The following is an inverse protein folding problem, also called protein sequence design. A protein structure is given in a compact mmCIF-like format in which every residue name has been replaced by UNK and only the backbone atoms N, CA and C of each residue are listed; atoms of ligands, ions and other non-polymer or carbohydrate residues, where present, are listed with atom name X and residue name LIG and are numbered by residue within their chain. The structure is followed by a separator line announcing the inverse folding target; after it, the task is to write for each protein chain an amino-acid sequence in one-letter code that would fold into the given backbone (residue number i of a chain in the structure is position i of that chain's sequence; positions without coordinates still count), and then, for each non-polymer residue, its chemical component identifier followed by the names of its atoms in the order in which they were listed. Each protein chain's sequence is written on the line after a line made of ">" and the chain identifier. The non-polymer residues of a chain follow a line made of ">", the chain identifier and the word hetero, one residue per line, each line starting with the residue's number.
data_IF_590974645954
#
_entry.id   IF_590974645954
#
_cell.length_a   1.000
_cell.length_b   1.000
_cell.length_c   1.000
_cell.angle_alpha   90.00
_cell.angle_beta   90.00
_cell.angle_gamma   90.00
#
_symmetry.space_group_name_H-M   'P 1'
#
loop_
_entity.id
_entity.type
_entity.pdbx_description
1 polymer ?
#
# COMPACT_ATOMS: atom_id res chain seq x y z
N UNK A 1 -4.38 -10.51 -10.87
CA UNK A 1 -4.43 -10.69 -9.18
C UNK A 1 -2.46 -11.01 -8.99
N UNK A 2 -2.63 -10.25 -7.74
CA UNK A 2 -1.28 -10.57 -7.09
C UNK A 2 -0.47 -11.81 -6.47
N UNK A 3 0.62 -11.96 -6.59
CA UNK A 3 1.28 -12.99 -6.44
C UNK A 3 2.63 -12.60 -5.33
N UNK A 4 2.14 -13.72 -4.45
CA UNK A 4 3.02 -13.44 -3.56
C UNK A 4 4.27 -14.37 -3.28
N UNK A 5 5.53 -13.99 -2.83
CA UNK A 5 6.72 -15.15 -2.92
C UNK A 5 6.53 -15.50 -1.70
N UNK A 6 6.79 -16.98 -1.55
CA UNK A 6 6.60 -17.97 -0.55
C UNK A 6 7.70 -19.42 -0.29
N UNK A 7 8.28 -19.82 0.56
CA UNK A 7 8.99 -21.04 0.81
C UNK A 7 7.64 -22.06 1.36
N UNK A 8 7.95 -23.65 1.08
CA UNK A 8 6.97 -24.63 1.30
C UNK A 8 7.79 -25.10 2.83
N UNK A 9 6.90 -25.12 4.14
CA UNK A 9 7.70 -25.26 5.17
C UNK A 9 7.62 -27.16 4.98
N UNK A 10 6.51 -27.76 4.22
CA UNK A 10 6.41 -29.28 4.44
C UNK A 10 5.87 -29.57 3.01
N UNK A 11 6.12 -30.75 2.79
CA UNK A 11 5.38 -31.09 1.54
C UNK A 11 3.89 -30.68 1.14
N UNK A 12 3.55 -30.61 0.00
CA UNK A 12 2.27 -29.76 0.12
C UNK A 12 1.64 -30.52 -1.54
N UNK A 13 0.20 -30.50 -1.42
CA UNK A 13 -0.36 -31.00 -2.78
C UNK A 13 -1.78 -30.07 -2.80
N UNK A 14 -2.30 -29.56 -3.34
CA UNK A 14 -3.51 -29.48 -3.51
C UNK A 14 -3.96 -29.22 -5.01
N UNK A 15 -5.30 -29.29 -5.41
CA UNK A 15 -5.83 -29.62 -6.24
C UNK A 15 -7.20 -28.93 -6.38
N UNK A 16 -7.61 -27.66 -6.12
CA UNK A 16 -9.04 -27.05 -6.26
C UNK A 16 -9.06 -26.24 -7.53
N UNK A 17 -10.14 -26.42 -8.15
CA UNK A 17 -10.94 -26.08 -9.21
C UNK A 17 -10.01 -25.42 -10.44
N UNK A 18 -8.83 -26.38 -10.25
CA UNK A 18 -8.13 -26.15 -11.88
C UNK A 18 -6.78 -25.33 -11.46
N UNK A 19 -6.71 -25.20 -9.83
CA UNK A 19 -4.88 -25.00 -9.49
C UNK A 19 -4.82 -26.04 -8.54
N UNK A 20 -4.11 -26.42 -9.31
CA UNK A 20 -2.98 -27.49 -9.13
C UNK A 20 -1.72 -27.13 -8.63
N UNK A 21 -1.38 -27.13 -7.54
CA UNK A 21 -0.09 -26.62 -6.85
C UNK A 21 0.06 -28.66 -6.35
N UNK A 22 1.22 -28.72 -6.48
CA UNK A 22 2.28 -29.32 -6.21
C UNK A 22 3.66 -29.25 -5.58
N UNK A 23 4.25 -28.78 -4.58
CA UNK A 23 5.17 -28.90 -3.68
C UNK A 23 6.12 -29.37 -2.96
N UNK A 24 7.50 -29.29 -2.78
CA UNK A 24 8.00 -29.83 -1.80
C UNK A 24 9.02 -29.06 -0.67
N UNK A 25 8.71 -29.51 0.57
CA UNK A 25 9.41 -28.60 2.08
C UNK A 25 10.99 -27.86 1.53
N UNK A 26 10.89 -26.54 1.26
CA UNK A 26 11.95 -25.85 1.05
C UNK A 26 12.01 -25.44 -0.57
N UNK A 27 10.78 -25.60 -1.37
CA UNK A 27 11.05 -25.16 -2.40
C UNK A 27 10.06 -23.45 -2.27
N UNK A 28 10.62 -22.78 -3.70
CA UNK A 28 10.15 -21.38 -3.31
C UNK A 28 9.50 -21.53 -4.70
N UNK A 29 7.97 -21.06 -4.23
CA UNK A 29 6.80 -20.65 -5.14
C UNK A 29 6.19 -19.22 -5.39
N UNK A 30 5.43 -18.81 -6.50
CA UNK A 30 4.84 -17.63 -6.52
C UNK A 30 2.99 -18.27 -5.99
N UNK A 31 2.36 -17.60 -5.32
CA UNK A 31 0.93 -17.89 -5.02
C UNK A 31 0.11 -16.54 -4.96
N UNK A 32 -1.47 -16.64 -5.18
CA UNK A 32 -2.17 -15.85 -4.99
C UNK A 32 -1.75 -15.53 -3.51
N UNK A 33 -2.07 -13.83 -3.41
CA UNK A 33 -2.11 -13.54 -2.09
C UNK A 33 -3.08 -14.26 -0.44
N UNK A 34 -4.33 -14.38 -1.27
CA UNK A 34 -5.27 -15.17 -0.83
C UNK A 34 -5.09 -16.18 0.11
N UNK A 35 -4.34 -16.55 -1.08
CA UNK A 35 -4.04 -18.26 -0.04
C UNK A 35 -2.74 -18.61 0.37
N UNK A 36 -1.87 -17.48 0.36
CA UNK A 36 -0.64 -17.35 1.01
C UNK A 36 -1.37 -17.16 2.30
N UNK A 37 -1.79 -16.29 2.55
CA UNK A 37 -2.47 -15.50 3.96
C UNK A 37 -2.92 -17.29 4.49
N UNK A 38 -3.98 -18.04 3.74
CA UNK A 38 -4.40 -19.28 4.61
C UNK A 38 -3.40 -19.83 4.84
N UNK A 39 -2.58 -20.30 3.96
CA UNK A 39 -1.40 -21.71 4.26
C UNK A 39 -0.37 -21.10 5.11
N UNK A 40 -0.18 -19.69 5.35
CA UNK A 40 1.01 -19.15 6.59
C UNK A 40 0.21 -19.18 7.87
N UNK A 41 -1.20 -19.60 8.22
CA UNK A 41 -2.35 -19.31 9.11
C UNK A 41 -2.09 -20.81 9.65
N UNK A 42 -2.23 -21.96 8.70
CA UNK A 42 -1.78 -23.60 8.67
C UNK A 42 -0.51 -23.65 9.02
N UNK A 43 0.57 -22.80 9.05
CA UNK A 43 2.18 -23.36 8.52
C UNK A 43 2.75 -24.08 7.85
N UNK A 44 1.91 -23.96 6.82
CA UNK A 44 2.53 -24.87 5.93
C UNK A 44 3.24 -24.13 4.89
N UNK A 45 3.54 -22.78 5.06
CA UNK A 45 4.64 -22.06 4.38
C UNK A 45 4.79 -20.69 5.13
N UNK A 46 5.82 -20.27 4.40
CA UNK A 46 6.71 -19.16 4.97
C UNK A 46 6.75 -18.10 4.17
N UNK A 47 5.68 -16.56 4.13
CA UNK A 47 6.01 -15.68 2.81
C UNK A 47 7.15 -14.63 2.83
N UNK A 48 8.06 -14.62 1.89
CA UNK A 48 9.28 -14.39 1.80
C UNK A 48 9.01 -12.63 1.76
N UNK A 49 9.41 -12.05 2.35
CA UNK A 49 9.08 -10.71 2.61
C UNK A 49 10.28 -9.73 2.55
N UNK A 50 11.22 -10.04 1.47
CA UNK A 50 12.43 -9.39 1.48
C UNK A 50 11.89 -8.51 0.20
N UNK A 51 11.44 -8.79 -0.60
CA UNK A 51 10.60 -8.38 -1.82
C UNK A 51 9.71 -6.89 -1.41
N UNK A 52 8.73 -7.23 -0.54
CA UNK A 52 8.12 -6.25 -0.24
C UNK A 52 8.79 -5.22 1.32
N UNK A 53 10.00 -5.56 1.54
CA UNK A 53 10.52 -4.63 2.11
C UNK A 53 11.35 -3.74 1.26
N UNK A 54 11.94 -4.24 0.42
CA UNK A 54 12.92 -3.61 -0.69
C UNK A 54 11.54 -2.32 -1.58
N UNK A 55 10.62 -2.90 -1.81
CA UNK A 55 9.12 -2.23 -2.65
C UNK A 55 8.88 -0.88 -1.67
N UNK A 56 8.35 -1.74 -0.26
CA UNK A 56 8.34 -0.20 0.62
C UNK A 56 9.08 0.89 0.70
N UNK A 57 10.41 0.14 1.04
CA UNK A 57 11.88 1.50 1.01
C UNK A 57 12.04 2.21 -0.06
N UNK A 58 11.62 1.90 -1.24
CA UNK A 58 12.01 2.53 -2.90
C UNK A 58 10.27 3.61 -2.60
N UNK A 59 9.66 3.00 -1.90
CA UNK A 59 8.55 4.01 -2.15
C UNK A 59 9.03 5.01 -1.31
N UNK A 60 9.27 5.01 0.03
CA UNK A 60 9.69 5.86 0.82
C UNK A 60 10.26 6.81 0.71
N UNK A 61 12.02 6.12 -0.19
CA UNK A 61 12.82 7.06 -0.74
C UNK A 61 12.08 8.09 -1.64
N UNK A 62 11.50 7.46 -2.68
CA UNK A 62 10.97 8.09 -3.59
C UNK A 62 10.04 9.61 -3.24
N UNK A 63 9.55 9.24 -1.85
CA UNK A 63 8.68 10.38 -1.61
C UNK A 63 9.23 11.65 -1.28
N UNK A 64 10.34 10.90 -0.26
CA UNK A 64 10.97 11.99 0.43
C UNK A 64 12.29 12.88 -0.49
N UNK A 65 12.78 12.31 -1.69
CA UNK A 65 12.98 13.19 -2.66
C UNK A 65 12.41 13.99 -3.84
N UNK A 66 11.25 13.59 -3.41
CA UNK A 66 9.70 13.99 -4.47
C UNK A 66 10.06 15.91 -3.86
N UNK A 67 9.55 16.85 -4.99
CA UNK A 67 9.50 18.51 -4.73
C UNK A 67 7.76 18.33 -3.61
N UNK A 68 7.85 19.53 -3.36
CA UNK A 68 6.92 19.29 -2.00
C UNK A 68 5.38 20.09 -2.92
N UNK A 69 5.23 19.72 -4.14
CA UNK A 69 4.43 19.96 -4.92
C UNK A 69 3.70 18.81 -5.89
N UNK A 70 4.63 17.83 -5.52
CA UNK A 70 4.49 16.86 -6.18
C UNK A 70 4.75 15.32 -5.46
N UNK A 71 3.62 14.37 -6.16
CA UNK A 71 3.73 13.08 -5.24
C UNK A 71 4.33 12.45 -5.95
N UNK A 72 4.77 10.98 -5.40
CA UNK A 72 5.54 9.97 -5.62
C UNK A 72 4.58 8.92 -6.18
N UNK A 73 4.49 8.15 -7.73
CA UNK A 73 3.55 7.10 -7.34
C UNK A 73 3.97 5.95 -6.53
N UNK A 74 2.65 5.67 -6.33
CA UNK A 74 2.18 4.28 -5.23
C UNK A 74 1.01 3.30 -5.98
N UNK A 75 1.05 2.47 -5.80
CA UNK A 75 0.14 0.97 -5.57
C UNK A 75 -0.96 1.53 -4.89
N UNK A 76 -2.13 1.10 -5.99
CA UNK A 76 -3.48 1.03 -5.17
C UNK A 76 -3.93 0.52 -3.43
N UNK A 77 -2.80 -0.84 -3.62
CA UNK A 77 -2.94 -1.14 -2.54
C UNK A 77 -1.76 -1.06 -1.36
N UNK A 78 -0.85 -0.32 -1.72
CA UNK A 78 0.42 -0.21 -0.78
C UNK A 78 0.16 0.41 0.73
N UNK A 79 -0.58 0.30 1.00
CA UNK A 79 -1.18 0.69 2.37
C UNK A 79 -1.51 -0.58 3.19
N UNK A 80 -2.18 -1.28 2.17
CA UNK A 80 -2.66 -2.90 2.77
C UNK A 80 -0.98 -4.01 2.93
N UNK A 81 -0.49 -3.40 1.81
CA UNK A 81 0.80 -4.22 1.56
C UNK A 81 1.67 -3.84 2.87
N UNK A 82 2.09 -2.49 2.90
CA UNK A 82 3.16 -2.35 4.06
C UNK A 82 2.45 -2.91 5.24
N UNK A 83 1.08 -2.49 5.65
CA UNK A 83 0.22 -2.84 7.05
C UNK A 83 0.48 -4.62 7.27
N UNK A 84 0.07 -5.47 6.21
CA UNK A 84 0.43 -6.66 6.55
C UNK A 84 1.93 -7.26 6.77
N UNK A 85 2.86 -6.72 6.08
CA UNK A 85 4.17 -6.65 6.25
C UNK A 85 4.82 -6.65 7.84
N UNK A 86 4.51 -5.13 8.21
CA UNK A 86 4.57 -4.69 9.51
C UNK A 86 4.16 -5.59 10.54
N UNK A 87 2.92 -6.47 10.43
CA UNK A 87 2.33 -7.41 11.04
C UNK A 87 3.51 -8.47 11.41
N UNK A 88 3.71 -9.13 10.72
CA UNK A 88 5.06 -9.92 10.66
C UNK A 88 6.24 -9.59 11.28
N UNK A 89 6.35 -8.31 11.17
CA UNK A 89 7.45 -7.96 11.56
C UNK A 89 8.22 -8.38 13.20
N UNK A 90 9.36 -8.53 13.16
CA UNK A 90 9.95 -8.65 15.07
C UNK A 90 9.65 -7.18 15.59
N UNK A 91 9.87 -6.83 16.88
CA UNK A 91 8.96 -5.52 17.61
C UNK A 91 10.17 -4.63 17.62
N UNK A 92 11.50 -4.47 17.30
CA UNK A 92 12.63 -3.60 17.20
C UNK A 92 12.40 -3.37 15.07
N UNK A 93 12.86 -3.89 14.51
CA UNK A 93 12.15 -3.63 13.10
C UNK A 93 11.06 -3.04 12.63
N UNK A 94 9.53 -3.88 12.93
CA UNK A 94 8.55 -2.99 13.30
C UNK A 94 8.62 -1.64 13.89
N UNK A 95 9.08 -1.11 14.35
CA UNK A 95 9.09 0.39 15.40
C UNK A 95 9.95 1.43 14.15
N UNK A 96 10.96 0.88 13.63
CA UNK A 96 11.74 1.39 12.47
C UNK A 96 10.62 1.55 11.45
N UNK A 97 10.15 0.65 10.87
CA UNK A 97 9.29 0.94 9.87
C UNK A 97 8.01 1.78 9.85
N UNK A 98 7.60 1.71 11.20
CA UNK A 98 6.43 2.48 10.91
C UNK A 98 6.36 3.70 11.60
N UNK A 99 8.15 4.08 12.02
CA UNK A 99 8.02 5.76 12.03
C UNK A 99 8.42 5.98 10.38
N UNK A 100 9.34 5.21 9.96
CA UNK A 100 9.44 6.08 8.47
C UNK A 100 7.76 5.69 7.93
N UNK A 101 6.98 5.23 7.97
CA UNK A 101 5.78 4.78 7.24
C UNK A 101 4.84 6.11 7.90
N UNK A 102 5.06 6.18 9.14
CA UNK A 102 4.00 7.91 9.44
C UNK A 102 4.53 8.60 8.59
N UNK A 103 6.02 8.98 8.71
CA UNK A 103 6.59 10.69 8.15
C UNK A 103 6.14 10.25 6.91
N UNK A 104 6.18 9.37 6.08
CA UNK A 104 5.52 8.77 4.67
C UNK A 104 4.52 9.32 4.50
N UNK A 105 3.44 8.92 5.14
CA UNK A 105 1.64 9.18 4.87
C UNK A 105 1.77 10.73 5.26
N UNK A 106 2.61 11.60 6.28
CA UNK A 106 2.52 12.53 6.94
C UNK A 106 2.71 13.96 5.30
N UNK A 107 4.03 13.23 5.05
CA UNK A 107 4.65 14.17 4.00
C UNK A 107 3.41 13.70 2.56
N UNK A 108 2.74 13.17 2.48
CA UNK A 108 1.72 12.49 1.58
C UNK A 108 0.49 13.22 1.78
N UNK A 109 -0.13 13.23 3.29
CA UNK A 109 -1.41 14.23 3.38
C UNK A 109 -0.92 15.26 3.07
N UNK A 110 0.37 16.37 3.58
CA UNK A 110 0.33 17.63 3.62
C UNK A 110 0.40 17.77 2.24
N UNK A 111 1.19 17.64 0.87
CA UNK A 111 1.18 17.44 -0.39
C UNK A 111 -0.83 17.37 -1.21
N UNK A 112 -1.31 16.03 -0.65
CA UNK A 112 -2.75 15.81 -1.11
C UNK A 112 -3.73 16.95 -0.32
N UNK A 113 -3.54 17.53 0.35
CA UNK A 113 -4.39 18.58 1.19
C UNK A 113 -4.26 20.07 0.13
N UNK A 114 -2.98 19.95 -0.42
CA UNK A 114 -2.76 21.59 -0.91
C UNK A 114 -3.09 21.26 -2.50
N UNK A 115 -2.87 19.89 -2.88
CA UNK A 115 -3.32 19.70 -4.42
C UNK A 115 -4.57 19.77 -4.44
N UNK A 116 -5.32 18.90 -3.80
CA UNK A 116 -7.15 18.73 -3.41
C UNK A 116 -7.96 20.29 -3.00
N UNK A 117 -7.02 21.25 -2.14
CA UNK A 117 -7.71 22.30 -2.13
C UNK A 117 -7.73 23.11 -3.14
N UNK A 118 -6.83 23.37 -4.51
CA UNK A 118 -6.45 23.58 -5.28
C UNK A 118 -7.43 23.50 -6.36
N UNK A 119 -7.61 21.93 -7.13
CA UNK A 119 -7.61 21.06 -7.81
C UNK A 119 -8.36 20.30 -7.91
N UNK A 120 -9.45 19.37 -8.59
CA UNK A 120 -9.96 18.31 -8.76
C UNK A 120 -8.89 17.64 -9.49
N UNK A 121 -8.90 16.24 -8.88
CA UNK A 121 -7.85 15.31 -9.15
C UNK A 121 -7.78 14.80 -10.84
N UNK A 122 -7.07 14.98 -11.07
CA UNK A 122 -6.37 14.84 -12.42
C UNK A 122 -6.23 12.74 -12.95
N UNK A 123 -6.29 12.89 -13.91
CA UNK A 123 -6.02 11.96 -14.64
C UNK A 123 -4.87 11.32 -14.19
N UNK A 124 -3.50 12.18 -14.57
CA UNK A 124 -2.11 11.33 -14.22
C UNK A 124 -1.94 11.45 -12.72
N UNK A 125 -2.73 12.44 -11.82
CA UNK A 125 -2.38 12.47 -10.18
C UNK A 125 -3.27 10.96 -9.57
N UNK A 126 -4.13 10.51 -10.50
CA UNK A 126 -4.78 9.56 -9.82
C UNK A 126 -4.44 8.22 -9.99
N UNK A 127 -3.19 7.80 -10.91
CA UNK A 127 -2.21 6.85 -11.10
C UNK A 127 -1.53 6.64 -10.08
N UNK A 128 -0.96 8.00 -9.17
CA UNK A 128 0.31 8.22 -8.03
C UNK A 128 -0.86 7.73 -6.84
N UNK A 129 -1.66 7.70 -6.75
CA UNK A 129 -2.58 7.90 -5.35
C UNK A 129 -2.87 6.45 -5.09
N UNK A 130 -2.60 5.64 -4.13
CA UNK A 130 -3.42 4.64 -3.23
C UNK A 130 -5.21 4.68 -3.45
N UNK A 131 -6.14 3.86 -2.76
CA UNK A 131 -7.19 3.75 -3.23
C UNK A 131 -7.98 4.98 -1.89
N UNK A 132 -6.97 4.48 -0.35
CA UNK A 132 -7.60 5.48 0.36
C UNK A 132 -7.31 6.91 0.33
N UNK A 133 -5.70 7.12 -0.47
CA UNK A 133 -5.77 8.35 -0.89
C UNK A 133 -6.61 9.33 -1.71
N UNK A 134 -6.79 8.34 -2.71
CA UNK A 134 -8.13 8.75 -3.83
C UNK A 134 -9.33 9.49 -3.24
N UNK A 135 -9.73 8.79 -2.12
CA UNK A 135 -11.01 8.76 -1.22
C UNK A 135 -11.02 10.40 -0.37
N UNK A 136 -9.61 10.53 0.00
CA UNK A 136 -8.61 11.98 1.06
C UNK A 136 -8.97 12.46 0.22
N UNK A 137 -8.53 12.60 -1.45
CA UNK A 137 -8.41 13.43 -1.93
C UNK A 137 -9.54 14.13 -2.44
N UNK A 138 -10.47 13.36 -3.11
CA UNK A 138 -12.24 13.85 -3.49
C UNK A 138 -12.85 14.23 -2.18
N UNK A 139 -12.44 13.79 -1.11
CA UNK A 139 -13.19 14.36 0.38
C UNK A 139 -12.89 15.94 0.43
N UNK A 140 -11.63 15.88 0.65
CA UNK A 140 -11.10 17.48 0.96
C UNK A 140 -11.18 18.64 -0.24
N UNK A 141 -11.05 17.89 -1.68
CA UNK A 141 -11.64 18.80 -2.73
C UNK A 141 -13.09 19.04 -2.40
N UNK A 142 -13.98 18.24 -2.28
CA UNK A 142 -15.19 19.00 -1.96
C UNK A 142 -15.51 19.57 -0.93
N UNK A 143 -15.28 19.61 0.03
CA UNK A 143 -15.11 20.41 1.23
C UNK A 143 -14.36 21.86 0.75
N UNK A 144 -13.22 21.76 0.57
CA UNK A 144 -12.79 22.99 0.18
C UNK A 144 -13.76 23.93 -0.73
N UNK A 145 -14.09 23.00 -1.98
CA UNK A 145 -15.24 24.00 -2.60
C UNK A 145 -16.37 23.88 -1.76
N UNK A 146 -17.38 23.52 -0.97
CA UNK A 146 -18.08 23.95 -0.51
C UNK A 146 -17.95 24.83 0.50
N UNK A 147 -16.67 24.80 1.20
CA UNK A 147 -16.24 26.03 2.21
C UNK A 147 -16.21 27.75 1.32
N UNK A 148 -15.24 27.57 0.61
CA UNK A 148 -14.97 28.60 -0.85
C UNK A 148 -16.88 29.27 -0.68
N UNK A 149 -17.57 28.26 -1.70
CA UNK A 149 -18.91 28.59 -1.78
C UNK A 149 -19.89 29.82 -0.53
N UNK A 150 -19.58 29.10 0.53
CA UNK A 150 -20.05 29.54 1.82
C UNK A 150 -19.11 30.78 2.08
N UNK A 151 -18.03 30.82 2.05
CA UNK A 151 -17.40 31.98 2.60
C UNK A 151 -17.65 32.95 1.51
N UNK A 152 -17.84 32.96 0.27
CA UNK A 152 -17.58 34.33 -0.87
C UNK A 152 -19.29 34.59 -1.21
N UNK A 153 -20.27 33.63 -0.74
CA UNK A 153 -21.84 34.02 -1.06
C UNK A 153 -22.37 34.46 0.30
N UNK A 154 -21.82 34.66 1.17
CA UNK A 154 -21.98 35.73 2.71
C UNK A 154 -22.18 36.78 2.60
N UNK A 155 -22.00 37.41 1.47
CA UNK A 155 -22.08 38.83 1.05
C UNK A 155 -23.02 39.47 -0.21
N UNK A 156 -23.49 38.23 -0.66
CA UNK A 156 -24.50 38.44 -1.26
C UNK A 156 -26.05 38.55 -0.70
#
# INVERSE_FOLDING_TARGET
>A
MEETRIAFKKNFSINIDGLDLEAKEGEIGSIPRWLAQILEENNSIEIQDTDVLIYISRSLNRERISKPHDLSGIDLDFYIRANDFIKRLKDKEKESIVVSLNSFVTSRIEKIVKLAAASALSVDLEKKLSAEEKELYNFIHKYSLEFKQRAVNRYE
#
